data_IF_107814827660
#
_entry.id   IF_107814827660
#
_cell.length_a   1.000
_cell.length_b   1.000
_cell.length_c   1.000
_cell.angle_alpha   90.00
_cell.angle_beta   90.00
_cell.angle_gamma   90.00
#
_symmetry.space_group_name_H-M   'P 1'
#
loop_
_entity.id
_entity.type
_entity.pdbx_description
1 polymer ?
#
# COMPACT_ATOMS: atom_id res chain seq x y z
N UNK A 1 -2.85 11.20 3.44
CA UNK A 1 -2.60 9.97 4.57
C UNK A 1 -2.32 9.15 3.82
N UNK A 2 -1.22 7.91 5.01
CA UNK A 2 -0.94 6.83 4.24
C UNK A 2 -1.65 5.56 5.30
N UNK A 3 -1.59 4.25 4.34
CA UNK A 3 -2.03 3.01 5.34
C UNK A 3 -1.27 2.15 4.84
N UNK A 4 -0.90 1.08 5.42
CA UNK A 4 -0.07 -0.30 5.40
C UNK A 4 -0.74 -1.15 5.25
N UNK A 5 -1.21 -1.91 4.78
CA UNK A 5 -1.90 -3.33 4.95
C UNK A 5 -1.63 -4.56 5.12
N UNK A 6 -1.34 -4.95 5.88
CA UNK A 6 -0.52 -6.51 5.86
C UNK A 6 -1.56 -7.49 5.91
N UNK A 7 -1.52 -8.65 4.90
CA UNK A 7 -2.62 -9.66 5.20
C UNK A 7 -3.80 -9.73 3.68
N UNK A 8 -3.74 -10.57 3.18
CA UNK A 8 -4.98 -10.16 2.43
C UNK A 8 -6.35 -10.15 2.70
N UNK A 9 -6.43 -11.39 3.72
CA UNK A 9 -7.93 -11.20 4.21
C UNK A 9 -7.78 -9.62 4.59
N UNK A 10 -6.94 -9.21 5.64
CA UNK A 10 -6.99 -7.65 6.29
C UNK A 10 -7.15 -6.38 5.19
N UNK A 11 -6.42 -6.76 4.08
CA UNK A 11 -6.41 -5.39 3.13
C UNK A 11 -7.98 -5.88 2.25
N UNK A 12 -8.50 -7.09 2.17
CA UNK A 12 -9.61 -6.92 1.32
C UNK A 12 -10.81 -6.24 2.27
N UNK A 13 -10.91 -7.46 3.47
CA UNK A 13 -11.98 -6.36 4.87
C UNK A 13 -11.90 -4.83 5.14
N UNK A 14 -10.80 -4.58 4.67
CA UNK A 14 -10.43 -2.76 5.06
C UNK A 14 -11.16 -1.75 3.78
N UNK A 15 -10.33 -2.57 2.37
CA UNK A 15 -10.73 -1.65 1.10
C UNK A 15 -12.54 -2.19 0.79
N UNK A 16 -12.66 -3.52 1.22
CA UNK A 16 -13.87 -3.55 0.54
C UNK A 16 -13.98 -3.75 -1.36
N UNK A 17 -15.50 -3.75 -1.86
CA UNK A 17 -15.42 -3.75 -3.49
C UNK A 17 -14.85 -2.80 -3.85
N UNK A 18 -14.66 -1.63 -3.47
CA UNK A 18 -14.15 -0.25 -4.15
C UNK A 18 -13.26 -0.41 -4.84
N UNK A 19 -13.59 0.06 -6.41
CA UNK A 19 -12.60 0.41 -6.98
C UNK A 19 -11.64 0.99 -7.11
N UNK A 20 -9.81 0.64 -7.12
CA UNK A 20 -8.76 1.05 -7.35
C UNK A 20 -7.98 1.01 -8.13
N UNK A 21 -7.39 2.17 -8.23
CA UNK A 21 -6.13 2.21 -9.55
C UNK A 21 -4.88 1.94 -8.24
N UNK A 22 -3.99 1.22 -9.24
CA UNK A 22 -2.69 0.77 -8.88
C UNK A 22 -1.82 1.79 -9.61
N UNK A 23 -0.77 2.25 -8.98
CA UNK A 23 -0.15 3.17 -9.34
C UNK A 23 1.54 2.41 -9.24
N UNK A 24 1.99 1.23 -9.08
CA UNK A 24 2.94 0.68 -8.99
C UNK A 24 3.50 0.27 -7.88
N UNK A 25 4.87 -0.55 -7.67
CA UNK A 25 5.16 -0.97 -6.40
C UNK A 25 6.37 -0.51 -5.65
N UNK A 26 6.23 0.23 -4.57
CA UNK A 26 7.25 0.64 -3.77
C UNK A 26 8.77 -0.64 -3.26
N UNK A 27 8.01 -1.57 -3.65
CA UNK A 27 9.23 -3.34 -3.56
C UNK A 27 8.32 -4.72 -4.29
N UNK A 28 9.49 -5.09 -4.40
CA UNK A 28 8.73 -6.44 -4.74
C UNK A 28 7.59 -7.03 -3.85
N UNK A 29 6.24 -7.11 -4.67
CA UNK A 29 5.16 -7.60 -4.05
C UNK A 29 4.68 -6.55 -2.89
N UNK A 30 4.78 -5.44 -2.80
CA UNK A 30 4.16 -4.40 -1.96
C UNK A 30 3.69 -3.23 -2.96
N UNK A 31 2.84 -3.38 -3.39
CA UNK A 31 2.02 -2.37 -4.11
C UNK A 31 1.32 -1.03 -3.67
N UNK A 32 1.32 -0.27 -4.36
CA UNK A 32 0.30 1.15 -3.83
C UNK A 32 -0.55 1.32 -4.64
N UNK A 33 -1.50 1.99 -4.28
CA UNK A 33 -3.30 1.76 -4.62
C UNK A 33 -3.92 3.06 -4.22
N UNK A 34 -4.67 4.05 -5.04
CA UNK A 34 -5.38 5.16 -4.71
C UNK A 34 -6.84 4.34 -4.68
N UNK A 35 -7.89 5.02 -3.98
CA UNK A 35 -9.39 5.04 -4.35
C UNK A 35 -9.40 5.71 -6.04
N UNK A 36 -10.26 5.17 -7.01
CA UNK A 36 -10.22 5.22 -8.18
C UNK A 36 -11.24 6.82 -8.54
N UNK A 37 -11.62 6.87 -7.24
CA UNK A 37 -12.35 8.47 -7.28
C UNK A 37 -11.51 10.09 -6.90
N UNK A 38 -10.08 8.94 -6.69
CA UNK A 38 -9.29 9.87 -5.96
C UNK A 38 -9.15 10.31 -4.52
N UNK A 39 -10.15 9.96 -3.82
CA UNK A 39 -10.26 9.94 -2.43
C UNK A 39 -9.62 8.72 -1.69
N UNK A 40 -9.19 9.35 -0.03
CA UNK A 40 -9.05 8.49 1.03
C UNK A 40 -7.46 8.40 0.59
N UNK A 41 -6.07 7.71 1.52
CA UNK A 41 -5.45 7.97 1.61
C UNK A 41 -4.62 6.62 0.03
N UNK A 42 -3.28 6.82 0.39
CA UNK A 42 -2.36 6.13 -0.61
C UNK A 42 -2.46 4.63 0.70
N UNK A 43 -2.80 3.67 -0.38
CA UNK A 43 -2.75 2.47 0.40
C UNK A 43 -1.54 1.79 -0.20
N UNK A 44 -0.72 1.15 0.70
CA UNK A 44 -0.21 -0.45 0.18
C UNK A 44 -0.45 -1.58 0.93
N UNK A 45 -0.17 -2.37 0.12
CA UNK A 45 -0.65 -4.00 0.50
C UNK A 45 0.07 -4.87 0.41
N UNK A 46 0.08 -5.91 1.22
CA UNK A 46 1.16 -6.61 1.62
C UNK A 46 1.20 -8.13 1.79
N UNK A 47 1.03 -9.31 1.12
CA UNK A 47 0.86 -10.71 1.34
C UNK A 47 1.49 -11.32 2.54
N UNK A 48 1.18 -11.74 3.55
CA UNK A 48 1.60 -11.83 4.59
C UNK A 48 2.80 -12.32 4.95
N UNK A 49 3.62 -13.72 4.37
CA UNK A 49 4.65 -14.27 4.33
C UNK A 49 5.57 -13.30 3.23
N UNK A 50 5.28 -12.33 2.82
CA UNK A 50 6.36 -11.58 1.32
C UNK A 50 6.84 -10.71 2.13
N UNK A 51 8.19 -10.62 1.45
CA UNK A 51 9.21 -9.35 1.36
C UNK A 51 10.12 -9.53 2.38
N UNK A 52 11.50 -9.26 2.49
CA UNK A 52 12.70 -9.21 3.31
C UNK A 52 11.78 -8.65 4.91
N UNK A 53 12.71 -8.99 5.67
CA UNK A 53 12.52 -8.94 7.53
C UNK A 53 12.17 -7.12 7.69
N UNK A 54 12.92 -6.59 7.10
CA UNK A 54 13.00 -4.78 6.91
C UNK A 54 12.17 -4.22 5.87
N UNK A 55 11.69 -5.03 5.13
CA UNK A 55 10.63 -4.63 3.82
C UNK A 55 9.46 -3.07 4.37
N UNK A 56 9.13 -3.44 5.60
CA UNK A 56 8.13 -2.02 6.24
C UNK A 56 9.30 -0.86 6.39
N UNK A 57 10.40 -1.25 7.41
CA UNK A 57 10.81 0.17 7.76
C UNK A 57 11.52 0.67 6.30
N UNK A 58 11.94 -0.07 5.10
CA UNK A 58 12.51 0.56 3.72
C UNK A 58 11.55 1.32 3.55
N UNK A 59 10.06 0.40 2.98
CA UNK A 59 8.85 1.13 2.88
C UNK A 59 8.83 2.71 3.15
N UNK A 60 8.51 2.84 4.78
CA UNK A 60 8.53 4.21 5.59
C UNK A 60 9.64 5.00 5.69
N UNK A 61 10.66 4.76 4.88
CA UNK A 61 11.86 5.76 4.49
C UNK A 61 11.70 6.19 3.33
N UNK A 62 11.04 5.05 2.22
CA UNK A 62 10.78 6.41 0.66
C UNK A 62 9.90 6.59 0.73
N UNK A 63 8.95 6.89 1.32
CA UNK A 63 7.39 7.26 1.76
C UNK A 63 7.38 8.91 1.83
N UNK A 64 8.45 9.75 1.56
CA UNK A 64 9.35 11.22 1.64
C UNK A 64 8.06 11.91 0.64
N UNK A 65 7.21 12.38 1.35
CA UNK A 65 6.32 13.39 0.28
C UNK A 65 6.53 13.90 -0.63
N UNK A 66 6.30 13.94 -1.74
CA UNK A 66 6.51 14.78 -3.05
C UNK A 66 7.03 16.38 -2.79
N UNK A 67 7.95 16.56 -3.56
CA UNK A 67 8.62 18.27 -3.25
C UNK A 67 6.97 19.12 -3.33
N UNK A 68 7.03 19.85 -3.06
CA UNK A 68 5.70 21.36 -3.06
C UNK A 68 5.70 21.64 -4.35
#
# INVERSE_FOLDING_TARGET
GLVVLIGGDTAAAVLGPSPRSVGGYAAPGIPWSVAADGTGPVVFTKAGGFGAPHALVRLLHHLQPPPE
#
